data_IF_865657112333
#
_entry.id   IF_865657112333
#
_cell.length_a   1.000
_cell.length_b   1.000
_cell.length_c   1.000
_cell.angle_alpha   90.00
_cell.angle_beta   90.00
_cell.angle_gamma   90.00
#
_symmetry.space_group_name_H-M   'P 1'
#
loop_
_entity.id
_entity.type
_entity.pdbx_description
1 polymer ?
#
# COMPACT_ATOMS: atom_id res chain seq x y z
N UNK A 1 27.52 7.61 17.13
CA UNK A 1 26.13 7.67 16.90
C UNK A 1 25.38 7.62 17.31
N UNK A 2 24.20 8.32 17.25
CA UNK A 2 22.93 8.19 18.03
C UNK A 2 21.84 6.52 17.55
N UNK A 3 22.21 5.71 18.84
CA UNK A 3 20.92 5.09 18.74
C UNK A 3 19.85 5.17 18.29
N UNK A 4 19.06 4.47 17.23
CA UNK A 4 17.87 4.60 16.65
C UNK A 4 17.03 2.92 17.68
N UNK A 5 15.68 3.38 18.27
CA UNK A 5 15.00 2.20 18.37
C UNK A 5 13.90 2.59 18.17
N UNK A 6 13.00 1.69 17.09
CA UNK A 6 11.59 2.08 16.56
C UNK A 6 10.94 1.09 16.78
N UNK A 7 9.17 1.29 17.28
CA UNK A 7 8.30 0.62 17.76
C UNK A 7 8.10 -0.50 16.49
N UNK A 8 8.29 -1.99 16.55
CA UNK A 8 7.70 -2.32 14.91
C UNK A 8 6.20 -3.04 15.72
N UNK A 9 5.40 -3.09 14.71
CA UNK A 9 4.05 -3.26 15.11
C UNK A 9 3.87 -5.03 14.79
N UNK A 10 5.24 -5.55 14.09
CA UNK A 10 5.27 -7.23 13.78
C UNK A 10 6.02 -7.66 15.14
N UNK A 11 6.48 -6.55 15.68
CA UNK A 11 6.79 -8.00 17.47
C UNK A 11 5.77 -7.22 18.57
N UNK A 12 5.51 -5.92 18.61
CA UNK A 12 4.87 -4.90 19.06
C UNK A 12 5.42 -4.73 20.29
N UNK A 13 6.86 -4.26 20.24
CA UNK A 13 7.99 -3.71 20.75
C UNK A 13 8.49 -2.61 20.56
N UNK A 14 9.17 -1.88 20.60
CA UNK A 14 10.15 -0.67 20.99
C UNK A 14 11.86 -1.72 20.58
N UNK A 15 12.51 -1.48 19.72
CA UNK A 15 13.38 -2.62 19.24
C UNK A 15 14.79 -1.60 18.73
N UNK A 16 15.62 -1.97 19.04
CA UNK A 16 16.76 -1.12 18.19
C UNK A 16 16.78 -1.30 16.96
N UNK A 17 17.04 -0.21 15.66
CA UNK A 17 17.09 -0.17 14.54
C UNK A 17 18.19 -0.01 13.59
N UNK A 18 18.89 -1.44 13.72
CA UNK A 18 19.77 -1.51 12.23
C UNK A 18 19.71 -2.00 10.89
N UNK A 19 20.11 -0.93 10.08
CA UNK A 19 19.76 -1.16 8.58
C UNK A 19 20.19 -3.07 8.33
N UNK A 20 19.11 -3.51 7.62
CA UNK A 20 19.50 -4.86 6.74
C UNK A 20 21.31 -4.88 6.20
N UNK A 21 21.61 -3.49 5.12
CA UNK A 21 22.66 -3.34 4.32
C UNK A 21 23.51 -2.45 5.45
N UNK A 22 24.39 -2.32 5.61
CA UNK A 22 25.52 -1.52 6.39
C UNK A 22 25.32 -0.49 5.68
N UNK A 23 25.02 1.08 6.35
CA UNK A 23 25.07 1.97 5.91
C UNK A 23 23.96 2.51 4.86
N UNK A 24 23.22 1.75 4.78
CA UNK A 24 21.87 1.64 3.69
C UNK A 24 20.61 1.53 4.32
N UNK A 25 19.29 2.44 4.81
CA UNK A 25 17.94 2.20 4.79
C UNK A 25 16.93 2.66 3.69
N UNK A 26 15.96 1.51 3.63
CA UNK A 26 15.97 1.89 2.60
C UNK A 26 13.82 1.49 3.14
N UNK A 27 13.43 2.68 2.59
CA UNK A 27 12.21 3.03 3.57
C UNK A 27 10.84 3.22 2.26
N UNK A 28 9.94 2.65 2.45
CA UNK A 28 8.45 2.10 1.86
C UNK A 28 7.57 3.13 2.38
N UNK A 29 6.70 4.23 1.92
CA UNK A 29 5.37 4.81 2.55
C UNK A 29 4.24 4.59 1.64
N UNK A 30 3.26 4.09 2.13
CA UNK A 30 2.10 3.80 1.07
C UNK A 30 1.43 5.39 1.14
N UNK A 31 1.35 5.84 -0.41
CA UNK A 31 1.10 7.35 -1.04
C UNK A 31 -0.38 7.05 -0.86
N UNK A 32 -0.94 8.30 -1.41
CA UNK A 32 -2.17 8.28 -1.71
C UNK A 32 -3.13 7.75 -2.75
N UNK A 33 -4.38 7.97 -3.06
CA UNK A 33 -5.14 7.64 -4.04
C UNK A 33 -5.04 8.83 -4.47
N UNK A 34 -5.25 8.84 -5.92
CA UNK A 34 -5.12 10.66 -6.22
C UNK A 34 -6.81 10.47 -7.18
N UNK A 35 -7.58 10.96 -6.15
CA UNK A 35 -8.46 11.24 -6.74
C UNK A 35 -9.79 12.43 -6.37
N UNK A 36 -9.42 12.95 -5.34
CA UNK A 36 -9.64 14.15 -4.84
C UNK A 36 -8.37 14.72 -4.31
N UNK A 37 -8.88 16.43 -3.61
CA UNK A 37 -7.55 16.95 -2.16
C UNK A 37 -7.71 16.20 -1.55
N UNK A 38 -6.52 16.24 -0.79
CA UNK A 38 -5.75 15.50 0.54
C UNK A 38 -6.63 16.26 1.53
N UNK A 39 -6.83 15.38 2.67
CA UNK A 39 -7.33 15.65 3.72
C UNK A 39 -5.67 15.64 4.67
N UNK A 40 -6.10 16.07 5.94
CA UNK A 40 -5.19 16.46 6.86
C UNK A 40 -4.92 14.71 7.42
N UNK A 41 -5.94 13.77 7.05
CA UNK A 41 -5.90 12.29 7.02
C UNK A 41 -4.39 11.78 6.51
N UNK A 42 -4.79 12.58 5.19
CA UNK A 42 -3.15 12.13 4.55
C UNK A 42 -2.40 12.24 4.24
N UNK A 43 -1.96 13.91 5.12
CA UNK A 43 -1.20 14.38 5.48
C UNK A 43 -0.32 13.92 6.74
N UNK A 44 -1.01 13.73 7.43
CA UNK A 44 -0.38 12.68 8.60
C UNK A 44 0.57 12.24 8.73
N UNK A 45 0.31 10.68 8.01
CA UNK A 45 1.67 10.14 7.51
C UNK A 45 3.22 10.57 7.17
N UNK A 46 2.21 11.39 6.19
CA UNK A 46 3.54 12.45 4.72
C UNK A 46 4.50 12.95 6.63
N UNK A 47 3.89 13.91 7.50
CA UNK A 47 4.38 14.67 8.69
C UNK A 47 5.05 13.61 9.07
N UNK A 48 4.57 12.62 9.83
CA UNK A 48 5.26 11.62 10.67
C UNK A 48 6.21 10.97 9.66
N UNK A 49 6.28 10.45 8.20
CA UNK A 49 7.53 9.92 7.81
C UNK A 49 8.45 10.56 7.33
N UNK A 50 8.02 11.43 6.93
CA UNK A 50 8.92 12.86 6.41
C UNK A 50 10.35 13.01 8.25
N UNK A 51 9.70 13.21 9.23
CA UNK A 51 10.28 13.47 10.60
C UNK A 51 11.46 12.09 10.57
N UNK A 52 10.59 11.14 10.69
CA UNK A 52 11.56 9.96 10.48
C UNK A 52 12.75 9.87 9.55
N UNK A 53 12.52 10.00 8.30
CA UNK A 53 13.67 10.28 6.83
C UNK A 53 14.37 11.32 6.97
N UNK A 54 14.18 12.50 7.85
CA UNK A 54 15.06 13.48 8.45
C UNK A 54 15.97 13.07 9.43
N UNK A 55 15.48 11.83 10.29
CA UNK A 55 16.24 11.48 11.65
C UNK A 55 17.51 10.82 10.92
N UNK A 56 16.46 9.81 9.86
CA UNK A 56 17.45 8.69 9.28
C UNK A 56 18.54 9.48 8.24
N UNK A 57 18.55 10.50 7.67
CA UNK A 57 19.47 11.03 7.14
C UNK A 57 20.17 11.97 7.57
N UNK A 58 19.96 12.18 9.40
CA UNK A 58 20.84 12.70 10.10
C UNK A 58 21.76 11.33 10.62
N UNK A 59 21.30 10.85 10.93
CA UNK A 59 21.76 9.82 11.42
C UNK A 59 22.84 8.41 10.76
N UNK A 60 22.47 7.88 9.42
CA UNK A 60 22.56 7.56 8.56
C UNK A 60 23.74 8.24 6.93
N UNK A 61 23.14 9.86 7.33
CA UNK A 61 23.80 10.54 6.18
C UNK A 61 22.68 10.31 4.93
N UNK A 62 22.58 11.47 4.31
CA UNK A 62 21.71 11.92 3.22
C UNK A 62 21.56 10.93 2.09
N UNK A 63 23.04 10.46 1.71
CA UNK A 63 22.54 9.55 0.54
C UNK A 63 23.15 7.78 0.59
N UNK A 64 22.79 7.87 1.92
CA UNK A 64 22.27 6.52 2.59
C UNK A 64 21.01 5.98 3.53
N UNK A 65 20.10 6.96 2.40
CA UNK A 65 18.36 6.49 2.72
C UNK A 65 17.95 6.88 1.77
N UNK A 66 16.90 5.54 1.00
CA UNK A 66 16.42 5.64 0.16
C UNK A 66 14.88 5.62 0.74
N UNK A 67 14.08 6.38 0.53
CA UNK A 67 12.64 6.67 0.77
C UNK A 67 11.44 6.51 -0.83
N UNK A 68 10.59 5.69 -0.93
CA UNK A 68 10.09 5.71 -1.58
C UNK A 68 8.63 5.94 -1.44
N UNK A 69 7.52 6.22 -1.88
CA UNK A 69 6.02 6.43 -1.58
C UNK A 69 5.36 6.44 -3.05
N UNK A 70 4.43 5.33 -3.05
CA UNK A 70 3.60 5.64 -4.66
C UNK A 70 2.74 6.40 -4.57
N UNK A 71 2.30 7.00 -5.51
CA UNK A 71 0.66 7.68 -5.80
C UNK A 71 -0.38 5.78 -6.64
N UNK A 72 -1.31 5.84 -5.98
CA UNK A 72 -2.23 4.60 -6.86
C UNK A 72 -3.07 5.37 -7.68
N UNK A 73 -2.96 5.61 -9.19
CA UNK A 73 -3.79 6.78 -9.76
C UNK A 73 -4.64 6.10 -10.47
N UNK A 74 -4.55 4.50 -10.29
CA UNK A 74 -5.72 3.66 -11.03
C UNK A 74 -6.50 2.83 -9.73
N UNK A 75 -8.08 3.26 -9.54
CA UNK A 75 -8.79 2.61 -8.60
C UNK A 75 -10.43 2.69 -8.60
N UNK A 76 -10.72 2.07 -7.81
CA UNK A 76 -12.82 2.27 -8.17
C UNK A 76 -13.11 3.70 -7.85
N UNK A 77 -12.12 4.64 -6.70
CA UNK A 77 -12.75 5.71 -6.74
C UNK A 77 -12.25 6.50 -7.56
N UNK A 78 -11.06 6.48 -8.43
CA UNK A 78 -10.54 7.13 -9.61
C UNK A 78 -11.68 7.10 -10.74
N UNK A 79 -11.95 5.89 -10.88
CA UNK A 79 -13.10 5.48 -12.14
C UNK A 79 -14.39 6.28 -11.68
N UNK A 80 -14.54 5.86 -10.53
CA UNK A 80 -16.13 6.61 -10.21
C UNK A 80 -16.10 7.90 -10.37
N UNK A 81 -15.29 9.03 -9.76
CA UNK A 81 -14.43 10.23 -9.93
C UNK A 81 -14.44 10.80 -11.26
N UNK A 82 -14.03 10.04 -12.17
CA UNK A 82 -14.01 9.76 -13.88
C UNK A 82 -15.48 10.44 -14.28
N UNK A 83 -16.35 9.05 -14.03
CA UNK A 83 -17.50 8.98 -14.25
C UNK A 83 -18.63 10.10 -13.94
N UNK A 84 -18.39 10.30 -12.90
CA UNK A 84 -19.02 11.56 -12.21
C UNK A 84 -18.79 13.20 -12.83
N UNK A 85 -17.76 13.08 -12.89
CA UNK A 85 -16.97 14.36 -13.44
C UNK A 85 -17.04 14.67 -14.80
N UNK A 86 -17.31 13.62 -15.77
CA UNK A 86 -17.04 13.65 -16.98
C UNK A 86 -15.66 13.57 -17.55
N UNK A 87 -14.64 13.85 -16.32
CA UNK A 87 -13.13 13.88 -16.80
C UNK A 87 -12.31 13.18 -17.02
N UNK A 88 -11.64 13.13 -18.32
CA UNK A 88 -10.35 11.85 -18.05
C UNK A 88 -10.00 11.82 -17.01
N UNK A 89 -9.93 10.55 -16.81
CA UNK A 89 -8.88 9.71 -15.72
C UNK A 89 -7.27 10.32 -15.42
N UNK A 90 -6.92 10.60 -16.47
CA UNK A 90 -5.34 10.78 -16.42
C UNK A 90 -5.49 12.78 -15.87
N UNK A 91 -6.47 13.41 -16.75
CA UNK A 91 -6.50 14.60 -15.84
C UNK A 91 -6.75 14.63 -14.45
N UNK A 92 -7.39 13.78 -13.79
CA UNK A 92 -7.95 13.97 -12.90
C UNK A 92 -6.86 13.00 -11.85
N UNK A 93 -5.98 12.25 -12.05
CA UNK A 93 -4.91 11.69 -11.42
C UNK A 93 -3.61 12.76 -11.05
N UNK A 94 -3.37 13.32 -12.57
CA UNK A 94 -2.05 14.53 -12.61
C UNK A 94 -2.68 15.87 -12.23
N UNK A 95 -3.82 16.42 -11.88
CA UNK A 95 -4.27 17.17 -10.95
C UNK A 95 -4.29 17.52 -9.44
N UNK A 96 -5.25 16.15 -9.28
CA UNK A 96 -5.11 15.52 -7.48
C UNK A 96 -3.83 15.08 -7.13
N UNK A 97 -2.56 14.99 -8.16
CA UNK A 97 -1.22 14.78 -7.97
C UNK A 97 -0.32 15.93 -7.59
N UNK A 98 -0.87 16.80 -8.11
CA UNK A 98 0.15 18.28 -8.31
C UNK A 98 -0.65 18.72 -7.20
N UNK A 99 -1.98 18.96 -6.85
CA UNK A 99 -2.25 19.63 -5.93
C UNK A 99 -1.68 18.69 -4.30
N UNK A 100 -2.03 17.58 -4.18
CA UNK A 100 -1.18 16.79 -2.97
C UNK A 100 0.60 16.91 -2.68
N UNK A 101 0.93 17.44 -3.94
CA UNK A 101 2.69 17.48 -4.24
C UNK A 101 2.71 19.34 -3.34
N UNK A 102 1.92 20.09 -3.28
CA UNK A 102 1.71 21.41 -3.46
C UNK A 102 1.53 21.30 -1.92
N UNK A 103 0.40 20.64 -1.51
CA UNK A 103 0.13 20.40 -0.18
C UNK A 103 1.26 20.23 1.06
N UNK A 104 1.36 19.18 0.34
CA UNK A 104 2.73 18.61 1.07
C UNK A 104 3.85 19.22 1.42
N UNK A 105 4.23 20.24 0.23
CA UNK A 105 5.44 20.98 0.22
C UNK A 105 5.06 22.26 1.35
N UNK A 106 3.94 22.90 0.97
CA UNK A 106 3.47 23.71 2.07
C UNK A 106 3.52 23.15 3.60
N UNK A 107 3.85 21.92 3.71
CA UNK A 107 3.82 21.61 5.27
C UNK A 107 4.97 21.34 5.44
N UNK A 108 6.08 21.41 4.52
CA UNK A 108 7.51 21.62 4.81
C UNK A 108 8.03 19.77 4.81
N UNK A 109 7.52 18.76 3.97
CA UNK A 109 7.86 17.48 4.07
C UNK A 109 8.83 17.60 3.10
N UNK A 110 9.65 16.92 2.70
CA UNK A 110 10.78 16.45 1.95
C UNK A 110 9.67 15.77 0.91
N UNK A 111 10.38 15.77 -0.77
CA UNK A 111 10.11 14.93 -1.26
C UNK A 111 10.91 13.47 -1.04
N UNK A 112 10.18 12.21 -1.10
CA UNK A 112 10.74 10.64 -1.60
C UNK A 112 11.56 11.33 -2.65
N UNK A 113 12.79 10.29 -2.65
CA UNK A 113 14.02 10.01 -3.97
C UNK A 113 12.88 9.26 -4.49
N UNK A 114 11.87 8.33 -4.66
CA UNK A 114 10.99 7.66 -5.76
C UNK A 114 9.76 7.66 -5.47
N UNK A 115 8.72 8.20 -6.21
CA UNK A 115 7.14 8.21 -6.32
C UNK A 115 6.67 7.49 -7.44
N UNK A 116 6.72 6.25 -6.99
CA UNK A 116 6.25 5.74 -8.83
C UNK A 116 4.87 5.27 -8.53
N UNK A 117 4.07 5.48 -9.96
CA UNK A 117 2.54 5.32 -10.52
C UNK A 117 2.20 4.33 -10.79
N UNK A 118 1.02 3.56 -9.57
CA UNK A 118 0.21 2.12 -10.12
C UNK A 118 0.55 1.79 -11.54
N UNK A 119 0.23 2.80 -12.52
CA UNK A 119 -0.16 2.66 -14.08
C UNK A 119 1.38 2.27 -14.50
N UNK A 120 2.39 2.56 -14.28
CA UNK A 120 3.81 2.63 -14.98
C UNK A 120 3.94 1.19 -14.04
N UNK A 121 3.88 0.51 -13.51
CA UNK A 121 4.06 -1.05 -13.12
C UNK A 121 3.20 -2.40 -13.31
N UNK A 122 2.62 -2.03 -14.14
CA UNK A 122 1.62 -3.15 -14.75
C UNK A 122 2.03 -4.44 -14.73
N UNK A 123 3.25 -4.41 -15.91
CA UNK A 123 4.19 -5.44 -16.00
C UNK A 123 4.88 -6.00 -14.53
N UNK A 124 5.02 -5.50 -14.25
CA UNK A 124 5.99 -5.74 -12.32
C UNK A 124 4.33 -6.74 -11.98
N UNK A 125 2.76 -5.77 -11.84
CA UNK A 125 2.20 -6.93 -10.94
C UNK A 125 1.57 -8.04 -11.94
N UNK A 126 1.62 -7.78 -13.01
CA UNK A 126 1.30 -9.39 -13.83
C UNK A 126 2.33 -10.07 -13.78
N UNK A 127 3.29 -9.88 -13.55
CA UNK A 127 4.54 -10.86 -13.75
C UNK A 127 4.57 -11.57 -12.12
N UNK A 128 4.22 -10.47 -11.03
CA UNK A 128 4.42 -10.86 -9.75
C UNK A 128 3.09 -11.98 -9.30
N UNK A 129 1.88 -11.66 -10.05
CA UNK A 129 1.07 -12.30 -10.13
C UNK A 129 0.85 -13.74 -10.79
N UNK A 130 1.38 -14.11 -11.81
CA UNK A 130 2.11 -15.35 -12.63
C UNK A 130 2.65 -16.13 -11.95
N UNK A 131 3.74 -15.79 -10.96
CA UNK A 131 4.64 -15.93 -9.54
C UNK A 131 3.62 -17.08 -8.73
N UNK A 132 2.86 -15.76 -8.65
CA UNK A 132 1.83 -16.37 -7.54
C UNK A 132 0.82 -17.46 -7.82
N UNK A 133 0.14 -17.53 -8.84
CA UNK A 133 -0.19 -18.59 -9.48
C UNK A 133 0.71 -19.78 -9.74
N UNK A 134 1.74 -19.56 -10.14
CA UNK A 134 2.76 -20.78 -10.70
C UNK A 134 3.05 -21.51 -9.50
N UNK A 135 3.17 -20.57 -8.03
CA UNK A 135 3.39 -21.26 -6.41
C UNK A 135 2.60 -21.82 -5.56
N UNK A 136 1.18 -21.55 -6.65
CA UNK A 136 -0.03 -22.21 -6.13
C UNK A 136 -0.52 -21.24 -4.64
N UNK A 137 -0.46 -19.67 -5.15
CA UNK A 137 -0.88 -18.92 -3.66
C UNK A 137 -1.96 -17.89 -4.48
N UNK A 138 -2.27 -18.26 -5.92
CA UNK A 138 -2.87 -17.60 -6.86
C UNK A 138 -4.09 -18.08 -7.49
N UNK A 139 -5.07 -17.86 -7.81
CA UNK A 139 -5.87 -18.55 -8.68
C UNK A 139 -6.64 -17.57 -9.56
N UNK A 140 -7.53 -17.78 -10.82
CA UNK A 140 -8.21 -17.45 -12.15
C UNK A 140 -9.19 -18.11 -11.83
N UNK A 141 -10.39 -17.24 -11.51
CA UNK A 141 -11.90 -17.47 -11.94
C UNK A 141 -12.59 -16.16 -12.53
N UNK A 142 -13.22 -16.69 -13.34
CA UNK A 142 -14.29 -15.83 -14.20
C UNK A 142 -13.26 -14.20 -14.23
N UNK A 143 -12.32 -14.31 -15.08
CA UNK A 143 -11.94 -13.06 -15.51
C UNK A 143 -10.93 -12.34 -14.29
N UNK A 144 -11.54 -13.14 -13.11
CA UNK A 144 -10.13 -12.50 -12.04
C UNK A 144 -9.28 -13.23 -11.94
N UNK A 145 -8.36 -12.45 -10.53
CA UNK A 145 -7.05 -13.44 -10.07
C UNK A 145 -7.23 -13.06 -8.46
N UNK A 146 -7.18 -14.15 -7.64
CA UNK A 146 -7.36 -14.13 -6.64
C UNK A 146 -6.13 -14.51 -5.78
N UNK A 147 -5.93 -14.19 -4.65
CA UNK A 147 -4.97 -14.47 -3.70
C UNK A 147 -5.21 -15.76 -2.83
N UNK A 148 -5.00 -16.73 -2.57
CA UNK A 148 -5.45 -18.03 -1.96
C UNK A 148 -4.78 -17.43 -0.26
N UNK A 149 -6.13 -16.95 0.66
CA UNK A 149 -5.54 -16.63 1.72
C UNK A 149 -5.11 -17.83 2.73
N UNK A 150 -5.68 -19.19 2.62
CA UNK A 150 -5.38 -20.22 3.09
C UNK A 150 -3.74 -20.58 2.59
N UNK A 151 -3.49 -20.98 1.85
CA UNK A 151 -2.26 -21.10 1.03
C UNK A 151 -1.32 -20.00 1.77
N UNK A 152 -1.52 -19.49 2.54
CA UNK A 152 -0.52 -18.45 3.83
C UNK A 152 -0.71 -18.68 4.89
N UNK A 153 0.17 -19.50 5.54
CA UNK A 153 0.07 -20.14 6.97
C UNK A 153 0.08 -19.00 7.74
N UNK A 154 0.77 -17.90 7.55
CA UNK A 154 1.24 -16.82 8.15
C UNK A 154 0.32 -15.55 8.07
N UNK A 155 -0.39 -15.81 7.66
CA UNK A 155 -2.34 -14.43 7.20
C UNK A 155 -2.36 -13.92 8.32
N UNK A 156 -2.76 -12.82 8.39
CA UNK A 156 -2.90 -12.27 9.88
C UNK A 156 -1.76 -11.74 10.80
N UNK A 157 -0.75 -12.17 10.93
CA UNK A 157 0.20 -12.05 12.02
C UNK A 157 0.50 -10.44 12.21
N UNK A 158 0.30 -9.93 11.56
CA UNK A 158 1.08 -7.90 11.48
C UNK A 158 -0.22 -7.53 12.35
N UNK A 159 -1.11 -7.89 12.10
CA UNK A 159 -2.77 -7.15 12.45
C UNK A 159 -3.01 -7.72 13.58
N UNK A 160 -2.71 -9.20 13.97
CA UNK A 160 -2.91 -10.52 14.82
C UNK A 160 -4.29 -10.57 14.78
N UNK A 161 -5.10 -10.67 13.83
CA UNK A 161 -6.39 -11.19 13.49
C UNK A 161 -6.49 -12.65 13.19
N UNK A 162 -6.91 -13.75 13.26
CA UNK A 162 -7.01 -14.99 12.78
C UNK A 162 -8.22 -14.68 12.15
N UNK A 163 -7.67 -15.76 10.46
CA UNK A 163 -8.99 -15.54 9.55
C UNK A 163 -10.04 -16.31 10.31
N UNK A 164 -10.46 -16.62 10.85
CA UNK A 164 -11.55 -17.25 11.43
C UNK A 164 -12.14 -15.79 12.34
N UNK A 165 -11.85 -15.48 13.12
CA UNK A 165 -12.24 -14.75 13.89
C UNK A 165 -12.85 -12.98 13.13
N UNK A 166 -11.88 -13.31 11.93
CA UNK A 166 -12.71 -11.96 10.64
C UNK A 166 -13.82 -12.23 10.14
N UNK A 167 -14.20 -13.98 9.60
CA UNK A 167 -15.42 -14.54 8.94
C UNK A 167 -16.16 -14.22 9.80
N UNK A 168 -15.95 -14.68 11.27
CA UNK A 168 -17.39 -14.88 12.22
C UNK A 168 -17.73 -13.09 12.35
N UNK A 169 -16.95 -12.41 11.68
CA UNK A 169 -17.64 -10.62 11.90
C UNK A 169 -17.62 -10.03 10.93
N UNK A 170 -17.71 -10.92 9.58
CA UNK A 170 -17.78 -10.19 8.17
C UNK A 170 -19.51 -11.15 7.70
N UNK A 171 -20.35 -10.33 7.95
CA UNK A 171 -21.37 -10.76 7.77
C UNK A 171 -21.86 -10.50 6.20
N UNK A 172 -20.55 -10.86 5.30
CA UNK A 172 -20.44 -10.74 3.52
C UNK A 172 -21.29 -12.09 2.80
N UNK A 173 -22.04 -11.57 1.97
CA UNK A 173 -22.29 -12.62 0.81
C UNK A 173 -20.52 -13.14 0.10
N UNK A 174 -20.46 -14.40 -0.19
CA UNK A 174 -19.38 -14.27 -0.43
C UNK A 174 -19.47 -14.01 -1.62
N UNK A 175 -18.54 -13.61 -3.06
CA UNK A 175 -18.68 -13.47 -4.18
C UNK A 175 -18.48 -14.65 -4.79
N UNK A 176 -19.19 -15.12 -5.71
CA UNK A 176 -19.26 -16.40 -6.48
C UNK A 176 -18.14 -16.89 -6.64
N UNK A 177 -17.32 -15.83 -7.70
CA UNK A 177 -15.30 -16.42 -7.93
C UNK A 177 -14.46 -16.63 -7.09
N UNK A 178 -14.82 -16.39 -5.55
CA UNK A 178 -13.92 -16.81 -4.18
C UNK A 178 -14.16 -18.51 -3.78
N UNK A 179 -13.13 -18.77 -3.56
CA UNK A 179 -13.10 -20.03 -3.00
C UNK A 179 -13.22 -20.40 -1.75
N UNK A 180 -12.65 -18.70 -1.21
CA UNK A 180 -12.72 -18.18 0.29
C UNK A 180 -13.19 -17.23 0.55
N UNK A 181 -13.79 -16.67 1.59
CA UNK A 181 -14.43 -15.22 1.87
C UNK A 181 -13.14 -14.05 1.88
N UNK A 182 -12.42 -14.61 2.26
CA UNK A 182 -11.04 -14.14 2.74
C UNK A 182 -9.99 -13.45 1.67
N UNK A 183 -10.23 -14.17 0.51
CA UNK A 183 -9.33 -14.27 -0.81
C UNK A 183 -9.92 -13.00 -1.44
N UNK A 184 -8.45 -12.30 -1.62
CA UNK A 184 -8.44 -11.05 -2.22
C UNK A 184 -7.99 -10.80 -3.77
N UNK A 185 -8.46 -9.95 -4.31
CA UNK A 185 -8.37 -9.82 -5.62
C UNK A 185 -7.00 -9.11 -5.79
N UNK A 186 -6.04 -9.99 -6.80
CA UNK A 186 -4.73 -9.06 -7.20
C UNK A 186 -5.19 -8.84 -9.35
N UNK A 187 -5.92 -9.24 -9.48
CA UNK A 187 -6.41 -8.41 -10.99
C UNK A 187 -7.73 -8.75 -11.25
N UNK A 188 -8.42 -7.94 -11.60
CA UNK A 188 -10.26 -7.61 -11.84
C UNK A 188 -10.25 -6.97 -13.18
N UNK A 189 -11.53 -7.86 -13.95
CA UNK A 189 -11.44 -7.41 -15.11
C UNK A 189 -12.36 -6.16 -15.25
N UNK A 190 -11.61 -5.52 -16.19
CA UNK A 190 -12.35 -4.10 -16.69
C UNK A 190 -13.53 -4.16 -18.13
N UNK A 191 -14.40 -3.64 -18.44
CA UNK A 191 -14.91 -3.25 -19.22
C UNK A 191 -14.34 -2.16 -20.58
N UNK A 192 -14.80 -2.11 -21.58
CA UNK A 192 -14.62 -1.05 -22.63
C UNK A 192 -14.37 0.56 -21.87
N UNK A 193 -15.31 0.85 -20.85
CA UNK A 193 -15.50 1.72 -20.42
C UNK A 193 -14.50 2.34 -19.26
N UNK A 194 -13.87 1.02 -18.96
CA UNK A 194 -12.94 0.90 -17.66
C UNK A 194 -11.48 1.64 -18.31
N UNK A 195 -10.60 1.76 -17.25
CA UNK A 195 -8.87 1.55 -17.85
C UNK A 195 -8.84 0.27 -17.39
N UNK A 196 -7.90 -0.21 -18.30
CA UNK A 196 -7.65 -1.31 -18.17
C UNK A 196 -6.26 -1.99 -19.05
N UNK A 197 -5.89 -3.26 -18.82
CA UNK A 197 -4.53 -3.87 -19.56
C UNK A 197 -4.67 -5.03 -20.05
N UNK A 198 -4.04 -5.53 -21.34
CA UNK A 198 -4.19 -7.04 -21.84
C UNK A 198 -3.59 -7.72 -20.35
N UNK A 199 -3.73 -8.34 -20.19
CA UNK A 199 -3.04 -9.85 -19.37
C UNK A 199 -3.34 -11.19 -19.78
N UNK A 200 -2.90 -11.92 -19.44
CA UNK A 200 -2.69 -13.25 -19.72
C UNK A 200 -4.32 -14.35 -18.87
N UNK A 201 -5.32 -13.41 -18.21
CA UNK A 201 -6.12 -13.52 -17.47
C UNK A 201 -7.40 -12.41 -18.66
N UNK A 202 -7.00 -12.12 -19.85
CA UNK A 202 -7.72 -10.71 -20.47
C UNK A 202 -8.04 -9.45 -19.76
N UNK A 203 -8.18 -8.77 -20.48
CA UNK A 203 -8.53 -7.30 -20.01
C UNK A 203 -8.73 -7.20 -19.02
N UNK A 204 -7.76 -6.19 -17.87
CA UNK A 204 -8.29 -5.84 -16.47
C UNK A 204 -7.14 -4.92 -15.88
N UNK A 205 -7.37 -5.03 -14.36
CA UNK A 205 -6.18 -3.83 -14.16
C UNK A 205 -6.25 -4.33 -12.62
N UNK A 206 -5.32 -3.52 -11.53
CA UNK A 206 -5.21 -4.54 -10.80
C UNK A 206 -5.40 -4.24 -9.50
N UNK A 207 -5.64 -5.30 -8.66
CA UNK A 207 -6.10 -5.00 -7.47
C UNK A 207 -5.07 -3.81 -6.11
N UNK A 208 -5.77 -3.47 -5.40
CA UNK A 208 -5.49 -1.99 -4.34
C UNK A 208 -3.81 -2.60 -3.79
N UNK A 209 -3.78 -3.97 -3.34
CA UNK A 209 -2.90 -4.27 -2.53
C UNK A 209 -1.71 -4.80 -3.40
N UNK A 210 -1.35 -5.35 -4.62
CA UNK A 210 -0.45 -6.41 -5.62
C UNK A 210 0.42 -4.60 -5.62
N UNK A 211 0.14 -3.39 -5.89
CA UNK A 211 0.36 -2.47 -6.68
C UNK A 211 1.85 -2.06 -5.74
N UNK A 212 1.57 -1.98 -4.26
CA UNK A 212 2.86 -1.54 -3.25
C UNK A 212 3.67 -2.74 -3.45
N UNK A 213 3.43 -3.81 -3.37
CA UNK A 213 3.97 -5.61 -3.39
C UNK A 213 5.38 -5.26 -4.73
N UNK A 214 4.28 -5.24 -5.74
CA UNK A 214 5.39 -5.09 -7.25
C UNK A 214 6.12 -4.18 -7.12
N UNK A 215 5.73 -2.65 -7.08
CA UNK A 215 6.66 -1.43 -6.84
C UNK A 215 7.99 -1.68 -5.52
N UNK A 216 7.21 -1.53 -4.77
CA UNK A 216 8.62 -1.50 -3.36
C UNK A 216 9.51 -2.90 -3.41
N UNK A 217 8.94 -4.15 -4.27
CA UNK A 217 10.13 -5.21 -5.05
C UNK A 217 11.21 -4.38 -5.20
N UNK A 218 10.44 -4.09 -7.05
CA UNK A 218 11.09 -3.49 -7.79
C UNK A 218 12.44 -2.48 -7.44
N UNK A 219 11.60 -1.46 -6.38
CA UNK A 219 12.57 -0.53 -6.21
C UNK A 219 13.98 -0.46 -4.75
N UNK A 220 13.13 -1.40 -4.58
CA UNK A 220 13.94 -2.26 -2.96
C UNK A 220 14.25 -3.23 -2.31
N UNK A 221 14.11 -4.45 -3.60
CA UNK A 221 14.64 -5.74 -3.63
C UNK A 221 13.40 -6.16 -2.57
N UNK A 222 13.44 -7.62 -2.42
CA UNK A 222 13.02 -8.76 -1.90
C UNK A 222 12.72 -8.54 -0.02
N UNK A 223 13.84 -7.31 0.16
CA UNK A 223 13.95 -7.58 1.41
C UNK A 223 14.62 -6.28 1.75
N UNK A 224 13.55 -5.52 2.64
CA UNK A 224 14.01 -3.45 2.72
C UNK A 224 13.73 -3.39 4.38
N UNK A 225 14.15 -2.21 4.73
CA UNK A 225 14.42 -1.62 6.33
C UNK A 225 13.03 -1.47 6.76
N UNK A 226 12.08 -0.37 6.48
CA UNK A 226 11.18 -0.19 7.35
C UNK A 226 10.13 0.11 5.93
N UNK A 227 8.89 -0.63 6.73
CA UNK A 227 7.10 -0.22 5.55
C UNK A 227 6.57 0.77 6.50
N UNK A 228 5.80 1.83 5.56
CA UNK A 228 4.97 3.05 6.52
C UNK A 228 3.86 3.23 6.28
N UNK A 229 2.99 3.33 7.07
CA UNK A 229 1.55 4.27 6.55
C UNK A 229 0.32 4.33 7.77
N UNK A 230 -0.29 4.66 7.54
CA UNK A 230 -1.75 4.62 8.36
C UNK A 230 -1.98 3.45 9.14
N UNK A 231 -2.71 3.46 10.37
CA UNK A 231 -2.98 2.12 11.21
C UNK A 231 -4.15 2.15 10.44
N UNK A 232 -4.88 2.85 9.95
CA UNK A 232 -5.89 1.65 8.94
C UNK A 232 -5.23 0.80 7.58
N UNK A 233 -3.91 0.85 7.23
CA UNK A 233 -3.41 -0.08 6.20
C UNK A 233 -3.03 -0.94 6.83
N UNK A 234 -3.12 -1.24 8.11
CA UNK A 234 -2.00 -2.36 8.86
C UNK A 234 -3.09 -3.94 8.32
N UNK A 235 -4.53 -3.55 8.35
CA UNK A 235 -5.45 -4.43 7.75
C UNK A 235 -6.69 -3.90 7.03
N UNK A 236 -6.69 -4.23 5.67
CA UNK A 236 -6.34 -5.59 4.84
C UNK A 236 -4.78 -5.00 4.40
N UNK A 237 -4.71 -3.89 4.21
CA UNK A 237 -3.53 -3.64 3.05
C UNK A 237 -2.73 -4.25 3.16
N UNK A 238 -1.97 -3.95 4.48
CA UNK A 238 -0.06 -4.54 4.63
C UNK A 238 -0.38 -5.58 4.86
N UNK A 239 -1.69 -6.49 5.25
CA UNK A 239 -1.40 -7.93 5.79
C UNK A 239 -1.13 -8.27 4.02
N UNK A 240 -1.71 -8.21 3.78
CA UNK A 240 -1.93 -8.59 2.13
C UNK A 240 -0.84 -8.04 1.19
N UNK A 241 -0.25 -7.37 1.54
CA UNK A 241 0.97 -6.74 0.74
C UNK A 241 2.29 -7.94 1.55
N UNK A 242 2.31 -8.25 2.63
CA UNK A 242 2.94 -9.34 3.62
C UNK A 242 3.04 -10.29 2.02
N UNK A 243 1.63 -10.89 2.43
CA UNK A 243 1.25 -12.33 2.10
C UNK A 243 1.65 -12.69 0.67
N UNK A 244 1.57 -11.24 0.18
CA UNK A 244 1.87 -11.40 -1.45
C UNK A 244 3.49 -11.30 -1.97
N UNK A 245 3.84 -10.64 -1.09
CA UNK A 245 5.62 -10.65 -1.23
C UNK A 245 5.89 -11.84 -1.10
N UNK A 246 5.64 -12.17 0.49
CA UNK A 246 6.47 -13.47 0.80
C UNK A 246 6.17 -14.87 0.50
N UNK A 247 4.96 -14.61 -0.40
CA UNK A 247 4.50 -15.76 -1.15
C UNK A 247 5.34 -15.77 -2.81
N UNK A 248 5.33 -14.98 -3.64
CA UNK A 248 6.06 -14.67 -4.43
C UNK A 248 7.81 -14.52 -4.80
N UNK A 249 8.12 -13.80 -2.96
CA UNK A 249 9.48 -14.18 -3.09
C UNK A 249 9.77 -14.95 -1.75
N UNK A 250 9.76 -16.05 -1.37
CA UNK A 250 10.08 -17.07 -0.06
C UNK A 250 11.24 -16.60 0.39
N UNK A 251 12.30 -16.46 0.36
CA UNK A 251 13.52 -16.32 0.80
C UNK A 251 13.79 -14.26 1.37
N UNK A 252 12.51 -13.94 0.55
CA UNK A 252 12.64 -12.36 1.32
C UNK A 252 12.03 -12.69 2.29
N UNK A 253 11.70 -10.84 3.30
CA UNK A 253 11.01 -11.15 4.54
C UNK A 253 10.33 -9.72 3.87
N UNK A 254 10.28 -8.95 2.89
CA UNK A 254 9.31 -7.82 2.55
C UNK A 254 9.86 -6.72 3.20
N UNK A 255 9.63 -6.65 4.51
CA UNK A 255 9.74 -5.38 5.13
C UNK A 255 10.25 -6.08 6.75
N UNK A 256 11.90 -5.34 7.12
CA UNK A 256 11.92 -5.32 8.92
C UNK A 256 11.08 -4.97 9.87
N UNK A 257 11.25 -3.56 9.90
CA UNK A 257 10.33 -2.60 10.48
C UNK A 257 8.70 -2.24 10.02
N UNK A 258 7.85 -2.33 10.60
CA UNK A 258 6.56 -1.99 10.39
C UNK A 258 6.37 -0.55 11.15
N UNK A 259 6.23 0.11 10.59
CA UNK A 259 5.21 1.53 11.44
C UNK A 259 3.84 1.97 10.76
N UNK A 260 3.45 2.23 12.01
CA UNK A 260 1.78 2.67 11.75
C UNK A 260 1.37 3.68 12.88
N UNK A 261 1.11 5.00 11.67
CA UNK A 261 0.66 6.27 12.46
C UNK A 261 -0.76 6.26 13.40
N UNK A 262 -1.45 6.93 14.11
CA UNK A 262 -2.55 7.09 14.73
C UNK A 262 -3.44 7.85 13.75
N UNK A 263 -4.88 7.06 13.76
CA UNK A 263 -5.66 8.21 13.45
C UNK A 263 -5.62 9.68 14.09
N UNK A 264 -6.30 10.45 12.55
CA UNK A 264 -6.52 12.00 13.53
C UNK A 264 -8.11 11.89 14.29
N UNK A 265 -8.49 12.36 15.48
CA UNK A 265 -9.74 12.89 15.86
C UNK A 265 -9.91 14.14 15.91
N UNK A 266 -10.94 14.63 15.20
CA UNK A 266 -11.69 16.15 15.31
C UNK A 266 -12.41 15.73 16.21
N UNK A 267 -12.80 17.08 17.41
CA UNK A 267 -13.50 17.02 18.36
C UNK A 267 -13.30 15.74 19.08
N UNK A 268 -12.66 14.95 19.51
CA UNK A 268 -13.08 13.44 20.16
C UNK A 268 -13.36 12.56 19.32
N UNK A 269 -13.78 12.80 18.25
CA UNK A 269 -13.86 12.05 17.28
C UNK A 269 -13.23 11.51 15.58
N UNK A 270 -13.28 10.16 15.23
CA UNK A 270 -12.22 10.16 14.23
C UNK A 270 -12.90 10.86 13.43
N UNK A 271 -11.76 11.93 12.54
CA UNK A 271 -12.18 12.28 11.23
C UNK A 271 -12.42 11.50 9.97
N UNK A 272 -13.27 11.32 9.67
CA UNK A 272 -13.83 10.45 8.34
C UNK A 272 -14.93 11.54 7.15
N UNK A 273 -14.97 11.36 5.63
CA UNK A 273 -15.25 11.98 4.72
C UNK A 273 -16.96 11.29 5.45
N UNK A 274 -17.41 10.51 5.76
CA UNK A 274 -18.66 10.08 6.20
C UNK A 274 -19.49 10.94 7.45
N UNK A 275 -18.49 11.46 7.94
CA UNK A 275 -19.08 12.11 9.41
C UNK A 275 -18.91 13.76 9.37
N UNK A 276 -18.84 13.98 7.89
CA UNK A 276 -18.40 15.79 7.93
C UNK A 276 -17.58 16.28 8.66
N UNK A 277 -16.33 15.23 9.13
CA UNK A 277 -15.52 16.51 10.16
C UNK A 277 -14.27 15.57 9.80
N UNK A 278 -13.66 16.04 8.46
CA UNK A 278 -12.71 16.18 7.61
C UNK A 278 -12.71 17.36 7.09
N UNK A 279 -10.97 17.87 7.26
CA UNK A 279 -10.46 19.01 6.31
C UNK A 279 -9.54 18.57 5.03
N UNK A 280 -9.74 19.04 4.57
CA UNK A 280 -8.68 19.38 3.77
C UNK A 280 -7.20 20.45 3.91
N UNK A 281 -5.94 19.98 3.75
CA UNK A 281 -5.04 20.86 4.18
C UNK A 281 -4.71 22.06 4.03
#
# INVERSE_FOLDING_TARGET
MAQISLYNTKSRAVEPFEPLKFDMVRMYVCGPTVYDRAHLGNARPVVVFDTLYRLLRHVYGAGHVKYVRNFTDVDDKIIARAADSGRPIDTITSETTQWYLDDMAALGALEPDEMPRATAYIPQMVAMIETLIASGHAYAAEGHVLFDVRSYPEYGRLSGRSVDDMIAGARVEVAPYKRDPMDFVLWKPSSDDQPGWDSPWGRGRPGWHIECSAMSHDLLGESFDIHGGGNDLMFPHHENEIAQSCCAHPEGKFANVWMHNEMLQVDGKKSSKSLGNFFTV
#
